data_IF_398015475657
#
_entry.id   IF_398015475657
#
_cell.length_a   1.000
_cell.length_b   1.000
_cell.length_c   1.000
_cell.angle_alpha   90.00
_cell.angle_beta   90.00
_cell.angle_gamma   90.00
#
_symmetry.space_group_name_H-M   'P 1'
#
loop_
_entity.id
_entity.type
_entity.pdbx_description
1 polymer ?
#
# COMPACT_ATOMS: atom_id res chain seq x y z
N UNK A 1 -0.43 -5.29 7.62
CA UNK A 1 -1.98 -5.32 7.94
C UNK A 1 -2.68 -4.96 9.12
N UNK A 2 -3.37 -3.90 8.20
CA UNK A 2 -4.29 -3.58 9.35
C UNK A 2 -5.49 -4.61 9.85
N UNK A 3 -5.35 -4.96 11.64
CA UNK A 3 -6.36 -5.97 11.98
C UNK A 3 -7.20 -5.23 12.82
N UNK A 4 -6.98 -4.14 13.57
CA UNK A 4 -8.14 -3.58 14.90
C UNK A 4 -7.88 -1.76 14.28
N UNK A 5 -9.04 -1.36 14.80
CA UNK A 5 -9.72 -0.21 14.97
C UNK A 5 -10.65 0.17 15.92
N UNK A 6 -9.98 1.16 16.73
CA UNK A 6 -10.94 1.90 17.60
C UNK A 6 -11.25 3.67 16.96
N UNK A 7 -12.18 3.96 17.39
CA UNK A 7 -12.66 5.43 17.56
C UNK A 7 -11.28 6.46 18.38
N UNK A 8 -11.37 7.45 18.15
CA UNK A 8 -10.35 8.42 18.79
C UNK A 8 -10.70 8.82 19.91
N UNK A 9 -12.68 9.01 20.01
CA UNK A 9 -12.65 9.84 20.91
C UNK A 9 -13.01 8.78 22.50
N UNK A 10 -12.53 7.61 22.53
CA UNK A 10 -12.62 6.58 23.22
C UNK A 10 -13.89 5.19 22.47
N UNK A 11 -13.66 3.82 23.34
CA UNK A 11 -14.43 2.70 22.27
C UNK A 11 -13.17 1.61 22.74
N UNK A 12 -13.89 0.77 22.28
CA UNK A 12 -13.66 -0.62 21.97
C UNK A 12 -12.64 -1.33 21.09
N UNK A 13 -11.90 -1.89 21.12
CA UNK A 13 -10.92 -2.24 19.33
C UNK A 13 -11.51 -3.04 18.84
N UNK A 14 -11.88 -2.93 17.64
CA UNK A 14 -12.76 -3.68 16.99
C UNK A 14 -12.11 -4.45 16.04
N UNK A 15 -12.33 -6.04 15.51
CA UNK A 15 -11.44 -6.58 14.86
C UNK A 15 -11.53 -6.54 13.26
N UNK A 16 -10.94 -5.80 12.47
CA UNK A 16 -11.40 -5.30 11.33
C UNK A 16 -10.16 -6.34 10.42
N UNK A 17 -10.01 -7.27 10.56
CA UNK A 17 -9.24 -8.69 9.67
C UNK A 17 -10.33 -9.05 8.61
N UNK A 18 -9.75 -9.56 7.76
CA UNK A 18 -10.81 -10.17 6.69
C UNK A 18 -11.33 -8.86 5.79
N UNK A 19 -10.38 -7.85 5.40
CA UNK A 19 -11.07 -6.96 4.64
C UNK A 19 -12.68 -5.90 4.82
N UNK A 20 -12.11 -5.85 6.35
CA UNK A 20 -13.35 -4.78 6.86
C UNK A 20 -12.93 -3.57 7.36
N UNK A 21 -11.51 -3.46 7.11
CA UNK A 21 -11.39 -1.87 7.35
C UNK A 21 -11.47 -1.07 6.69
N UNK A 22 -11.88 -0.02 7.56
CA UNK A 22 -12.44 1.42 7.08
C UNK A 22 -11.60 2.08 5.97
N UNK A 23 -11.77 2.29 4.44
CA UNK A 23 -10.90 3.00 3.39
C UNK A 23 -11.40 3.84 3.13
N UNK A 24 -12.07 4.51 3.55
CA UNK A 24 -12.31 6.07 3.32
C UNK A 24 -12.00 7.14 4.05
N UNK A 25 -11.49 6.79 4.85
CA UNK A 25 -10.28 8.13 6.17
C UNK A 25 -9.18 7.31 5.93
N UNK A 26 -7.81 8.63 6.38
CA UNK A 26 -6.77 8.37 7.24
C UNK A 26 -6.78 7.33 8.52
N UNK A 27 -6.24 6.61 9.03
CA UNK A 27 -6.07 5.87 10.24
C UNK A 27 -4.61 6.12 10.95
N UNK A 28 -5.02 6.43 12.41
CA UNK A 28 -3.96 6.94 13.04
C UNK A 28 -3.31 5.25 13.83
N UNK A 29 -2.01 6.09 13.71
CA UNK A 29 -1.39 4.51 14.11
C UNK A 29 -0.09 5.04 15.50
N UNK A 30 -0.21 4.60 16.47
CA UNK A 30 0.98 5.06 17.53
C UNK A 30 1.77 4.35 17.95
N UNK A 31 3.40 4.88 16.81
CA UNK A 31 4.13 4.66 17.15
C UNK A 31 5.11 4.00 18.67
N UNK A 32 5.97 3.01 18.37
CA UNK A 32 6.57 2.69 19.75
C UNK A 32 6.85 4.32 20.72
N UNK A 33 7.70 5.05 19.42
CA UNK A 33 8.28 6.50 20.20
C UNK A 33 7.27 7.44 20.65
N UNK A 34 5.57 6.75 20.70
CA UNK A 34 4.99 7.88 21.27
C UNK A 34 4.25 9.10 20.24
N UNK A 35 5.29 8.72 18.85
CA UNK A 35 4.86 10.00 17.91
C UNK A 35 3.47 9.48 17.33
N UNK A 36 2.47 9.80 16.48
CA UNK A 36 1.28 9.58 15.86
C UNK A 36 2.38 9.20 14.17
N UNK A 37 1.51 8.29 13.36
CA UNK A 37 1.90 8.36 12.43
C UNK A 37 0.28 7.56 11.73
N UNK A 38 0.43 8.42 9.98
CA UNK A 38 -0.69 7.98 9.55
C UNK A 38 -0.74 6.91 8.33
N UNK A 39 -1.74 6.44 8.16
CA UNK A 39 -1.45 4.82 7.40
C UNK A 39 -3.21 5.10 6.57
N UNK A 40 -2.88 4.72 5.27
CA UNK A 40 -3.89 5.03 4.54
C UNK A 40 -4.28 3.69 3.72
N UNK A 41 -5.24 3.41 3.58
CA UNK A 41 -5.70 1.71 3.12
C UNK A 41 -6.33 1.96 1.65
N UNK A 42 -5.43 1.45 1.14
CA UNK A 42 -6.00 1.39 -0.27
C UNK A 42 -7.51 0.45 -0.17
N UNK A 43 -9.02 0.70 -0.94
CA UNK A 43 -9.79 -0.15 -1.51
C UNK A 43 -9.60 -0.86 -2.09
N UNK A 44 -9.51 -2.75 -1.61
CA UNK A 44 -8.84 -3.92 -2.09
C UNK A 44 -9.66 -4.21 -3.17
N UNK A 45 -11.25 -4.07 -3.06
CA UNK A 45 -12.02 -4.98 -4.56
C UNK A 45 -11.76 -4.15 -5.52
N UNK A 46 -11.66 -2.30 -5.41
CA UNK A 46 -11.44 -1.70 -6.42
C UNK A 46 -10.13 -1.68 -7.21
N UNK A 47 -9.25 -1.97 -6.31
CA UNK A 47 -7.87 -2.41 -6.59
C UNK A 47 -7.20 -3.56 -7.74
N UNK A 48 -8.03 -4.76 -6.80
CA UNK A 48 -8.26 -6.27 -7.52
C UNK A 48 -9.16 -6.05 -8.40
N UNK A 49 -10.01 -5.16 -8.92
CA UNK A 49 -10.93 -5.00 -10.63
C UNK A 49 -10.04 -4.19 -11.40
N UNK A 50 -9.30 -3.19 -10.77
CA UNK A 50 -8.66 -2.45 -11.96
C UNK A 50 -7.14 -3.15 -12.72
N UNK A 51 -6.63 -4.40 -12.01
CA UNK A 51 -5.95 -5.56 -12.25
C UNK A 51 -6.28 -6.51 -12.80
N UNK A 52 -7.36 -7.08 -12.51
CA UNK A 52 -8.06 -7.91 -13.00
C UNK A 52 -9.32 -8.52 -13.79
N UNK A 53 -10.03 -7.69 -13.56
CA UNK A 53 -11.99 -7.44 -13.67
C UNK A 53 -12.47 -6.46 -15.25
N UNK A 54 -10.99 -6.09 -15.40
CA UNK A 54 -11.43 -4.66 -16.77
C UNK A 54 -11.94 -4.10 -16.76
N UNK A 55 -12.10 -3.23 -15.91
CA UNK A 55 -12.52 -1.67 -15.16
C UNK A 55 -11.97 -0.42 -15.67
N UNK A 56 -10.70 -1.07 -16.14
CA UNK A 56 -9.94 -0.21 -16.88
C UNK A 56 -10.21 -0.08 -18.52
N UNK A 57 -11.53 -0.68 -19.14
CA UNK A 57 -11.72 -0.74 -20.06
C UNK A 57 -12.21 0.53 -20.80
N UNK A 58 -12.39 1.69 -20.08
CA UNK A 58 -13.05 2.51 -20.00
C UNK A 58 -12.88 4.01 -19.17
N UNK A 59 -12.92 5.09 -18.94
CA UNK A 59 -12.76 6.05 -17.71
C UNK A 59 -13.62 5.84 -16.88
N UNK A 60 -15.13 6.23 -18.22
CA UNK A 60 -16.41 6.21 -17.34
C UNK A 60 -16.78 4.92 -16.61
N UNK A 61 -15.74 3.33 -16.69
CA UNK A 61 -16.46 2.36 -16.01
C UNK A 61 -15.60 2.65 -14.91
N UNK A 62 -13.89 3.08 -14.90
CA UNK A 62 -13.27 3.38 -13.65
C UNK A 62 -14.21 4.50 -12.81
N UNK A 63 -14.30 5.51 -13.59
CA UNK A 63 -15.20 6.50 -12.35
C UNK A 63 -15.93 5.70 -11.67
N UNK A 64 -17.02 5.14 -12.26
CA UNK A 64 -18.34 4.54 -11.86
C UNK A 64 -17.95 3.28 -10.59
N UNK A 65 -17.33 2.72 -10.87
CA UNK A 65 -16.49 1.50 -10.09
C UNK A 65 -16.08 2.40 -8.80
N UNK A 66 -15.48 3.35 -8.91
CA UNK A 66 -14.48 4.01 -7.93
C UNK A 66 -15.67 4.75 -7.25
N UNK A 67 -16.80 5.21 -7.50
CA UNK A 67 -17.87 5.86 -6.91
C UNK A 67 -18.87 4.91 -6.33
N UNK A 68 -18.73 3.46 -6.66
CA UNK A 68 -19.90 2.66 -5.86
C UNK A 68 -18.74 2.28 -4.59
N UNK A 69 -17.46 2.65 -4.45
CA UNK A 69 -16.39 2.04 -3.30
C UNK A 69 -16.91 3.26 -2.47
N UNK A 70 -17.41 4.11 -2.66
CA UNK A 70 -17.89 5.32 -1.18
C UNK A 70 -19.41 5.51 -0.91
N UNK A 71 -20.20 4.28 -2.05
CA UNK A 71 -21.86 3.82 -1.70
C UNK A 71 -21.88 3.79 -0.16
N UNK A 72 -22.75 3.91 0.37
CA UNK A 72 -23.20 4.35 2.28
C UNK A 72 -22.10 4.54 3.10
N UNK A 73 -21.25 5.59 2.94
CA UNK A 73 -20.67 6.72 3.44
C UNK A 73 -21.36 7.75 3.75
N UNK A 74 -21.20 7.65 5.15
CA UNK A 74 -21.74 8.96 5.76
C UNK A 74 -21.32 9.96 4.84
N UNK A 75 -22.00 11.22 4.43
CA UNK A 75 -21.52 12.91 4.57
C UNK A 75 -21.19 13.32 5.21
N UNK A 76 -20.00 14.20 4.99
CA UNK A 76 -19.89 14.75 3.39
C UNK A 76 -18.61 14.68 3.21
N UNK A 77 -17.71 13.45 3.53
CA UNK A 77 -17.19 13.33 2.32
C UNK A 77 -15.63 12.07 2.79
N UNK A 78 -15.46 11.18 1.77
CA UNK A 78 -14.97 10.06 1.78
C UNK A 78 -13.52 10.32 1.17
N UNK A 79 -12.36 9.51 1.27
CA UNK A 79 -11.52 9.05 -0.05
C UNK A 79 -11.79 7.75 -0.59
N UNK A 80 -11.34 7.64 -1.91
CA UNK A 80 -10.99 6.15 -2.95
C UNK A 80 -9.51 6.95 -2.90
N UNK A 81 -8.98 4.89 -2.63
CA UNK A 81 -7.84 4.99 -2.70
C UNK A 81 -7.31 3.67 -3.67
N UNK A 82 -6.86 4.05 -4.74
CA UNK A 82 -6.79 2.92 -5.76
C UNK A 82 -5.26 2.59 -5.73
N UNK A 83 -4.44 1.05 -5.27
CA UNK A 83 -3.17 0.57 -5.59
C UNK A 83 -3.08 -0.18 -6.56
N UNK A 84 -2.71 -0.21 -7.10
CA UNK A 84 -2.29 -0.84 -8.61
C UNK A 84 -0.69 -0.93 -9.00
N UNK A 85 0.08 -1.95 -9.86
CA UNK A 85 1.40 -1.75 -10.21
C UNK A 85 1.29 -0.44 -11.41
N UNK A 86 2.03 -0.35 -11.83
CA UNK A 86 2.50 0.88 -12.85
C UNK A 86 2.19 -0.19 -13.84
N UNK A 87 3.05 -0.93 -14.20
CA UNK A 87 2.66 -2.35 -15.26
C UNK A 87 1.62 -2.43 -15.75
N UNK A 88 0.01 -2.31 -15.12
CA UNK A 88 -1.26 -2.37 -15.44
C UNK A 88 -1.47 -1.63 -16.45
N UNK A 89 -0.99 -0.03 -16.61
CA UNK A 89 -1.75 0.96 -17.53
C UNK A 89 -0.90 0.75 -18.93
N UNK A 90 -0.87 -0.10 -19.84
CA UNK A 90 -0.41 -0.09 -20.98
C UNK A 90 0.27 -1.40 -21.34
N UNK A 91 0.91 -1.63 -20.23
CA UNK A 91 2.09 -3.63 -20.20
C UNK A 91 0.60 -3.80 -20.34
N UNK A 92 0.20 -4.61 -19.03
CA UNK A 92 -0.96 -5.82 -18.58
C UNK A 92 -1.60 -5.67 -19.45
N UNK A 93 -3.03 -4.00 -19.35
CA UNK A 93 -3.87 -3.89 -19.94
C UNK A 93 -3.77 -2.84 -21.08
N UNK A 94 -3.27 -3.29 -22.30
CA UNK A 94 -3.78 -2.13 -23.68
C UNK A 94 -4.69 -1.24 -23.25
N UNK A 95 -4.39 -0.16 -23.54
CA UNK A 95 -5.49 1.17 -23.52
C UNK A 95 -5.78 1.75 -22.20
N UNK A 96 -4.85 0.91 -21.04
CA UNK A 96 -5.54 1.20 -19.63
C UNK A 96 -5.09 2.65 -19.35
N UNK A 97 -3.63 2.97 -20.02
CA UNK A 97 -3.20 4.36 -19.81
C UNK A 97 -4.44 5.56 -20.45
N UNK A 98 -5.05 5.51 -21.45
CA UNK A 98 -6.07 6.34 -21.80
C UNK A 98 -7.26 6.13 -21.22
N UNK A 99 -7.56 5.02 -20.68
CA UNK A 99 -8.99 5.37 -19.71
C UNK A 99 -8.80 5.92 -18.57
N UNK A 100 -7.26 5.50 -18.02
CA UNK A 100 -6.97 6.61 -17.09
C UNK A 100 -7.06 8.19 -17.06
N UNK A 101 -6.42 8.64 -18.26
CA UNK A 101 -6.56 9.87 -18.38
C UNK A 101 -7.73 10.41 -18.82
N UNK A 102 -8.75 9.67 -19.72
CA UNK A 102 -10.09 9.84 -20.16
C UNK A 102 -10.91 9.91 -18.00
N UNK A 103 -10.64 9.31 -17.57
CA UNK A 103 -10.97 9.23 -15.78
C UNK A 103 -10.78 10.51 -14.88
N UNK A 104 -9.30 10.69 -15.51
CA UNK A 104 -8.89 12.16 -14.77
C UNK A 104 -9.81 13.34 -15.16
N UNK A 105 -9.94 13.42 -16.46
CA UNK A 105 -10.56 14.75 -17.13
C UNK A 105 -11.89 14.52 -16.60
N UNK A 106 -12.24 13.35 -16.91
CA UNK A 106 -13.91 13.78 -16.33
C UNK A 106 -13.64 13.66 -15.05
N UNK A 107 -13.49 13.43 -13.98
CA UNK A 107 -13.31 14.07 -12.84
C UNK A 107 -13.10 15.52 -12.36
N UNK A 108 -12.23 15.86 -13.31
CA UNK A 108 -12.20 17.47 -13.37
C UNK A 108 -12.87 18.51 -14.02
N UNK A 109 -14.11 18.04 -15.00
CA UNK A 109 -15.22 18.65 -15.33
C UNK A 109 -16.25 18.63 -15.17
N UNK A 110 -16.45 17.61 -14.35
CA UNK A 110 -17.93 16.89 -13.23
C UNK A 110 -18.11 17.51 -12.24
N UNK A 111 -16.75 17.81 -11.71
CA UNK A 111 -16.79 17.96 -10.53
C UNK A 111 -17.19 17.08 -9.09
N UNK A 112 -17.69 15.98 -9.80
CA UNK A 112 -18.22 15.07 -9.02
C UNK A 112 -16.89 13.87 -7.82
N UNK A 113 -15.42 14.15 -8.09
CA UNK A 113 -14.49 13.81 -7.08
C UNK A 113 -13.49 14.65 -7.78
N UNK A 114 -12.57 15.19 -6.61
CA UNK A 114 -11.39 15.65 -7.08
C UNK A 114 -10.17 14.75 -6.61
N UNK A 115 -9.37 14.67 -7.76
CA UNK A 115 -7.90 14.09 -7.64
C UNK A 115 -7.23 14.64 -6.78
N UNK A 116 -6.22 13.98 -5.85
CA UNK A 116 -5.40 15.02 -5.03
C UNK A 116 -4.41 13.69 -4.40
N UNK A 117 -3.61 14.54 -3.51
CA UNK A 117 -2.43 13.65 -2.82
C UNK A 117 -2.69 13.13 -1.23
N UNK A 118 -1.77 12.42 -0.63
CA UNK A 118 -2.39 12.15 0.70
C UNK A 118 -2.12 12.75 1.45
N UNK A 119 -1.22 13.92 1.84
CA UNK A 119 -0.96 14.99 2.40
C UNK A 119 -1.79 16.11 2.39
N UNK A 120 -2.75 16.46 1.38
CA UNK A 120 -3.73 17.20 1.09
C UNK A 120 -4.71 16.81 1.65
N UNK A 121 -5.27 14.87 1.85
CA UNK A 121 -6.26 14.25 2.39
C UNK A 121 -6.01 14.32 3.69
N UNK A 122 -4.92 14.54 4.65
CA UNK A 122 -4.99 14.44 6.25
C UNK A 122 -5.57 15.93 6.47
N UNK A 123 -5.20 17.00 5.64
CA UNK A 123 -5.91 18.25 6.20
C UNK A 123 -7.28 18.24 6.12
N UNK A 124 -8.44 17.90 4.86
CA UNK A 124 -9.15 18.03 4.85
C UNK A 124 -10.59 16.52 5.03
N UNK A 125 -9.58 15.63 5.74
CA UNK A 125 -10.18 14.57 6.03
C UNK A 125 -9.43 13.77 7.72
N UNK A 126 -9.61 14.72 8.59
CA UNK A 126 -8.83 13.46 9.69
C UNK A 126 -9.29 12.09 9.95
N UNK A 127 -7.82 11.79 10.92
CA UNK A 127 -8.50 10.52 11.12
C UNK A 127 -9.43 10.50 12.34
N UNK A 128 -10.12 9.41 12.39
CA UNK A 128 -11.12 9.35 13.19
C UNK A 128 -11.11 8.27 14.02
N UNK A 129 -10.34 7.33 13.87
CA UNK A 129 -10.09 5.92 14.12
C UNK A 129 -8.08 5.63 14.60
N UNK A 130 -8.42 4.95 15.31
CA UNK A 130 -6.61 4.78 15.62
C UNK A 130 -6.37 2.88 15.34
N UNK A 131 -5.60 2.75 14.80
CA UNK A 131 -5.71 1.62 13.88
C UNK A 131 -4.07 0.72 14.59
N UNK A 132 -4.30 -1.24 14.88
CA UNK A 132 -3.20 -1.47 15.15
C UNK A 132 -2.55 -2.59 14.39
N UNK A 133 -1.81 -2.65 13.67
CA UNK A 133 -1.19 -2.86 12.19
C UNK A 133 -0.15 -4.23 13.02
N UNK A 134 -0.96 -5.66 12.05
CA UNK A 134 0.35 -7.14 12.13
C UNK A 134 1.41 -6.79 12.18
N UNK A 135 2.64 -7.16 12.92
CA UNK A 135 3.88 -6.86 11.93
C UNK A 135 4.70 -7.92 12.76
N UNK A 136 5.81 -9.05 11.86
CA UNK A 136 5.68 -8.69 10.47
C UNK A 136 4.19 -8.68 9.96
N UNK A 137 4.04 -8.19 8.76
CA UNK A 137 2.71 -8.85 7.99
C UNK A 137 3.20 -8.28 6.67
N UNK A 138 2.42 -9.07 5.79
CA UNK A 138 2.74 -8.87 3.83
C UNK A 138 1.12 -9.33 3.42
N UNK A 139 1.24 -8.90 2.24
CA UNK A 139 -0.37 -9.17 1.48
C UNK A 139 -0.27 -10.26 1.08
N UNK A 140 1.02 -10.28 0.36
CA UNK A 140 1.42 -12.10 -0.65
C UNK A 140 1.95 -12.99 0.48
N UNK A 141 1.72 -12.92 1.90
CA UNK A 141 2.45 -14.21 2.95
C UNK A 141 2.00 -14.63 4.11
N UNK A 142 0.82 -15.28 4.11
CA UNK A 142 0.16 -15.45 5.26
C UNK A 142 0.95 -15.68 6.62
N UNK A 143 1.97 -15.96 6.45
CA UNK A 143 3.39 -16.41 7.62
C UNK A 143 4.51 -15.02 7.71
N UNK A 144 3.56 -13.32 7.91
CA UNK A 144 4.64 -12.21 8.22
C UNK A 144 4.93 -11.88 6.68
N UNK A 145 6.68 -12.37 6.78
CA UNK A 145 7.60 -11.95 5.85
C UNK A 145 8.56 -13.37 5.49
N UNK A 146 7.58 -14.61 5.75
CA UNK A 146 8.28 -15.45 5.39
C UNK A 146 8.34 -15.78 3.91
N UNK A 147 7.77 -15.57 3.23
CA UNK A 147 8.37 -15.54 1.73
C UNK A 147 9.21 -15.26 0.98
N UNK A 148 10.01 -14.11 1.85
CA UNK A 148 11.15 -13.59 1.60
C UNK A 148 12.65 -14.59 2.40
N UNK A 149 12.51 -15.47 3.29
CA UNK A 149 13.18 -15.48 4.22
C UNK A 149 13.43 -16.83 4.58
N UNK A 150 12.36 -17.71 4.55
CA UNK A 150 12.17 -19.63 4.62
C UNK A 150 11.30 -20.10 3.55
N UNK A 151 11.23 -21.81 3.79
CA UNK A 151 10.84 -22.75 2.66
C UNK A 151 9.14 -22.18 3.69
N UNK A 152 8.16 -21.27 3.43
CA UNK A 152 7.00 -21.01 3.68
C UNK A 152 6.02 -21.52 2.91
N UNK A 153 6.36 -22.31 1.49
CA UNK A 153 4.95 -22.28 0.32
C UNK A 153 4.51 -21.57 0.38
N UNK A 154 4.60 -20.28 0.69
CA UNK A 154 3.43 -19.34 -0.47
C UNK A 154 4.10 -19.05 -1.67
N UNK A 155 3.56 -19.29 -2.75
CA UNK A 155 3.92 -18.98 -4.49
C UNK A 155 2.79 -18.66 -4.85
N UNK A 156 3.08 -18.15 -5.94
CA UNK A 156 2.43 -17.65 -7.42
C UNK A 156 2.30 -19.02 -8.53
N UNK A 157 3.29 -19.73 -8.37
CA UNK A 157 2.34 -20.95 -9.12
C UNK A 157 3.32 -22.15 -8.49
N UNK A 158 2.94 -23.35 -9.29
CA UNK A 158 2.96 -24.76 -8.43
C UNK A 158 4.04 -25.47 -9.78
N UNK A 159 5.54 -25.71 -9.32
CA UNK A 159 5.75 -26.86 -9.88
C UNK A 159 6.18 -28.24 -9.30
N UNK A 160 5.89 -29.31 -9.63
CA UNK A 160 6.34 -30.49 -8.86
C UNK A 160 7.93 -30.33 -8.54
N UNK A 161 7.88 -30.84 -7.11
CA UNK A 161 9.41 -31.09 -6.92
C UNK A 161 10.35 -29.81 -6.59
N UNK A 162 9.48 -28.33 -6.80
CA UNK A 162 10.26 -27.23 -6.27
C UNK A 162 9.90 -26.65 -4.72
N UNK A 163 10.91 -26.74 -4.07
CA UNK A 163 10.73 -26.41 -2.78
C UNK A 163 11.45 -24.25 -2.79
N UNK A 164 11.46 -24.29 -1.64
CA UNK A 164 11.72 -22.58 -1.37
C UNK A 164 12.89 -22.17 -0.72
N UNK A 165 13.30 -23.87 0.14
CA UNK A 165 15.04 -23.58 1.03
C UNK A 165 15.83 -22.77 0.51
N UNK A 166 16.16 -22.26 -0.63
CA UNK A 166 17.24 -21.53 -1.28
C UNK A 166 17.14 -20.16 -0.42
N UNK A 167 15.86 -19.57 -0.34
CA UNK A 167 15.33 -18.32 0.26
C UNK A 167 16.09 -17.79 1.86
N UNK A 168 16.07 -18.90 2.26
CA UNK A 168 17.20 -18.90 3.33
C UNK A 168 18.68 -18.45 3.70
N UNK A 169 19.22 -18.99 2.73
CA UNK A 169 20.66 -18.69 2.84
C UNK A 169 20.57 -17.20 1.64
N UNK A 170 19.89 -17.67 0.60
CA UNK A 170 20.16 -16.10 -0.05
C UNK A 170 19.52 -14.53 1.07
N UNK A 171 18.69 -14.88 1.65
CA UNK A 171 18.59 -14.22 2.54
C UNK A 171 19.88 -13.33 3.36
N UNK A 172 20.10 -14.77 3.84
CA UNK A 172 21.55 -14.61 4.78
C UNK A 172 22.50 -13.83 4.21
N UNK A 173 22.87 -14.34 3.22
CA UNK A 173 23.96 -13.75 2.01
C UNK A 173 23.73 -12.27 1.76
N UNK A 174 22.39 -12.04 1.25
CA UNK A 174 22.57 -10.58 0.64
C UNK A 174 22.48 -9.51 2.17
N UNK A 175 22.05 -10.31 3.12
CA UNK A 175 22.01 -9.42 5.16
C UNK A 175 23.60 -9.04 5.16
N UNK A 176 24.14 -10.22 4.87
CA UNK A 176 25.64 -10.04 4.97
C UNK A 176 26.50 -9.33 3.97
N UNK A 177 26.17 -9.06 3.06
CA UNK A 177 26.29 -8.48 1.98
C UNK A 177 25.90 -6.73 2.41
N UNK A 178 24.89 -6.53 2.72
CA UNK A 178 24.41 -5.26 3.25
C UNK A 178 24.99 -4.89 4.48
N UNK A 179 25.24 -5.71 5.13
CA UNK A 179 26.24 -5.04 6.72
C UNK A 179 27.79 -4.90 6.03
N UNK A 180 28.29 -5.47 5.67
CA UNK A 180 29.63 -5.01 4.74
C UNK A 180 29.51 -3.92 3.89
N UNK A 181 28.89 -3.77 2.91
CA UNK A 181 28.66 -2.55 2.72
C UNK A 181 28.71 -1.10 2.86
N UNK A 182 27.44 -1.13 4.38
CA UNK A 182 27.37 -0.33 5.44
C UNK A 182 28.84 -0.13 6.35
N UNK A 183 29.67 -1.31 6.57
CA UNK A 183 30.83 -0.65 7.01
C UNK A 183 31.50 -0.55 5.98
N UNK A 184 31.49 -0.36 4.86
CA UNK A 184 32.36 0.12 3.77
C UNK A 184 32.22 1.42 3.66
N UNK A 185 30.87 1.87 3.41
CA UNK A 185 30.61 3.27 3.52
C UNK A 185 30.93 4.15 4.90
N UNK A 186 30.49 3.62 6.14
CA UNK A 186 30.97 4.17 7.25
C UNK A 186 32.40 4.30 7.24
N UNK A 187 33.29 3.45 7.02
CA UNK A 187 35.06 3.95 6.71
C UNK A 187 35.46 4.46 5.48
N UNK A 188 34.74 4.45 4.45
CA UNK A 188 35.50 5.23 3.38
C UNK A 188 34.59 6.25 2.77
N UNK A 189 33.19 6.47 3.05
CA UNK A 189 32.25 7.07 2.67
C UNK A 189 32.48 8.61 2.67
N UNK A 190 33.21 9.15 3.76
CA UNK A 190 33.62 10.61 3.91
C UNK A 190 34.77 10.59 2.96
N UNK A 191 34.34 12.14 2.15
CA UNK A 191 35.06 12.15 0.94
C UNK A 191 34.85 11.85 -0.45
N UNK A 192 34.08 11.14 -0.80
CA UNK A 192 33.55 10.15 -1.40
C UNK A 192 31.65 11.55 -1.96
N UNK A 193 31.15 10.99 -0.73
CA UNK A 193 29.56 11.44 -0.96
C UNK A 193 29.68 12.49 1.02
N UNK A 194 28.96 13.48 0.45
CA UNK A 194 28.81 14.74 1.37
C UNK A 194 28.14 14.20 2.68
N UNK A 195 27.22 13.61 2.66
CA UNK A 195 26.35 12.78 4.07
C UNK A 195 25.85 11.48 3.07
N UNK A 196 26.12 10.32 3.10
CA UNK A 196 26.11 9.20 2.53
C UNK A 196 24.73 8.30 3.29
N UNK A 197 24.67 8.63 4.59
CA UNK A 197 23.35 8.22 4.84
C UNK A 197 22.00 9.12 4.88
N UNK A 198 21.92 10.20 4.38
CA UNK A 198 21.00 11.58 3.79
C UNK A 198 20.82 11.04 3.08
N UNK A 199 21.85 11.13 1.92
CA UNK A 199 21.80 10.70 0.48
C UNK A 199 20.52 9.11 0.17
N UNK A 200 21.26 8.33 1.22
CA UNK A 200 20.36 7.56 1.15
C UNK A 200 18.90 7.11 1.35
N UNK A 201 18.79 8.07 2.41
CA UNK A 201 17.07 8.49 2.93
C UNK A 201 16.46 9.24 1.66
N UNK A 202 17.66 9.70 0.54
CA UNK A 202 16.52 11.16 -0.49
C UNK A 202 16.55 10.19 -1.47
N UNK A 203 16.91 8.83 -1.61
CA UNK A 203 16.95 8.18 -2.86
C UNK A 203 15.57 6.68 -3.24
#
# INVERSE_FOLDING_TARGET
QVIQTRPLDGGAWEDVSGARVPTHRPLRVQLPSGRPFHVFVFHGPLSRDAAFAGILSSGERLLDTARGALDGIPEPSGMVLLASDGETFGHHQRGAESSLAEALLRCRLSGLARVTHLEEVLDQLPATHEARVASPSAWSCAHGVGRWSRNCSCRMSHHDGWNQEWRAPLRSAVVSLRDRVFSLVERHGDGLIRDPWQALEEY
#
